data_IF_164826994110
#
_entry.id   IF_164826994110
#
_cell.length_a   1.000
_cell.length_b   1.000
_cell.length_c   1.000
_cell.angle_alpha   90.00
_cell.angle_beta   90.00
_cell.angle_gamma   90.00
#
_symmetry.space_group_name_H-M   'P 1'
#
loop_
_entity.id
_entity.type
_entity.pdbx_description
1 polymer ?
#
# COMPACT_ATOMS: atom_id res chain seq x y z
N UNK A 1 -27.34 -15.33 -9.84
CA UNK A 1 -26.49 -14.50 -10.58
C UNK A 1 -26.05 -13.19 -10.20
N UNK A 2 -27.15 -12.84 -9.27
CA UNK A 2 -26.65 -11.41 -8.56
C UNK A 2 -25.60 -11.27 -7.48
N UNK A 3 -25.76 -12.54 -6.64
CA UNK A 3 -24.33 -12.57 -5.54
C UNK A 3 -23.02 -12.85 -6.24
N UNK A 4 -22.91 -13.32 -7.48
CA UNK A 4 -21.87 -13.36 -8.02
C UNK A 4 -21.08 -11.96 -8.35
N UNK A 5 -21.98 -11.01 -8.81
CA UNK A 5 -21.40 -9.87 -8.53
C UNK A 5 -21.22 -9.02 -7.64
N UNK A 6 -22.23 -9.27 -6.69
CA UNK A 6 -22.06 -8.76 -5.18
C UNK A 6 -20.63 -8.94 -4.57
N UNK A 7 -20.14 -10.09 -4.90
CA UNK A 7 -19.00 -11.00 -4.28
C UNK A 7 -17.69 -9.96 -5.01
N UNK A 8 -17.84 -9.73 -5.89
CA UNK A 8 -16.66 -9.68 -7.18
C UNK A 8 -16.88 -7.75 -6.57
N UNK A 9 -17.57 -7.05 -6.44
CA UNK A 9 -17.63 -5.82 -6.20
C UNK A 9 -17.11 -5.15 -4.92
N UNK A 10 -17.73 -6.18 -3.63
CA UNK A 10 -17.71 -6.12 -2.68
C UNK A 10 -15.84 -6.40 -2.29
N UNK A 11 -15.22 -7.83 -2.54
CA UNK A 11 -14.07 -7.95 -1.96
C UNK A 11 -13.24 -7.30 -3.16
N UNK A 12 -13.15 -7.62 -4.74
CA UNK A 12 -12.05 -7.46 -5.36
C UNK A 12 -12.15 -5.87 -5.28
N UNK A 13 -13.11 -4.85 -5.33
CA UNK A 13 -12.86 -3.47 -5.41
C UNK A 13 -11.53 -2.93 -4.78
N UNK A 14 -11.81 -3.53 -3.27
CA UNK A 14 -10.31 -2.93 -2.61
C UNK A 14 -8.65 -3.78 -3.04
N UNK A 15 -8.89 -4.84 -3.33
CA UNK A 15 -8.04 -5.83 -4.60
C UNK A 15 -7.58 -4.64 -5.62
N UNK A 16 -8.24 -4.69 -6.51
CA UNK A 16 -7.63 -3.45 -7.46
C UNK A 16 -7.36 -2.15 -6.85
N UNK A 17 -7.76 -1.76 -5.77
CA UNK A 17 -7.45 -0.23 -5.87
C UNK A 17 -5.93 -0.57 -4.88
N UNK A 18 -5.76 -1.55 -3.98
CA UNK A 18 -4.09 -2.16 -3.49
C UNK A 18 -3.45 -2.12 -4.44
N UNK A 19 -3.86 -3.08 -5.56
CA UNK A 19 -2.72 -3.10 -7.00
C UNK A 19 -2.38 -1.98 -7.54
N UNK A 20 -3.47 -0.75 -7.77
CA UNK A 20 -3.09 0.33 -8.51
C UNK A 20 -2.52 1.18 -7.44
N UNK A 21 -2.71 1.42 -6.17
CA UNK A 21 -2.24 2.09 -5.12
C UNK A 21 -0.38 1.39 -4.80
N UNK A 22 0.04 0.36 -4.63
CA UNK A 22 0.90 -0.18 -4.54
C UNK A 22 1.60 -0.14 -5.80
N UNK A 23 1.36 -0.82 -6.98
CA UNK A 23 1.87 -0.52 -8.40
C UNK A 23 2.65 1.16 -8.73
N UNK A 24 1.77 1.99 -8.13
CA UNK A 24 1.53 3.62 -8.77
C UNK A 24 2.85 4.22 -8.00
N UNK A 25 2.22 3.85 -6.48
CA UNK A 25 3.09 4.35 -5.14
C UNK A 25 5.07 3.90 -5.37
N UNK A 26 4.60 2.13 -6.02
CA UNK A 26 6.14 1.92 -5.96
C UNK A 26 6.82 2.86 -7.62
N UNK A 27 5.89 2.97 -8.24
CA UNK A 27 6.81 3.33 -9.73
C UNK A 27 7.26 4.88 -9.40
N UNK A 28 6.28 5.63 -8.19
CA UNK A 28 6.61 6.89 -7.67
C UNK A 28 7.76 7.21 -6.92
N UNK A 29 8.25 6.31 -5.97
CA UNK A 29 9.37 5.77 -5.35
C UNK A 29 10.55 5.44 -6.25
N UNK A 30 10.45 5.48 -7.20
CA UNK A 30 11.51 5.22 -8.28
C UNK A 30 11.74 6.86 -9.29
N UNK A 31 10.69 7.13 -9.24
CA UNK A 31 10.81 8.38 -9.32
C UNK A 31 10.72 9.89 -8.32
N UNK A 32 11.81 9.34 -7.55
CA UNK A 32 11.88 9.92 -6.19
C UNK A 32 11.13 10.98 -5.52
N UNK A 33 9.63 10.39 -5.84
CA UNK A 33 8.47 11.65 -5.03
C UNK A 33 8.61 10.74 -4.06
N UNK A 34 8.12 11.37 -2.52
CA UNK A 34 7.90 10.94 -1.56
C UNK A 34 6.33 11.06 -1.33
N UNK A 35 5.37 11.45 -2.37
CA UNK A 35 4.50 10.83 -2.07
C UNK A 35 3.83 9.43 -2.64
N UNK A 36 5.02 8.82 -3.21
CA UNK A 36 4.72 6.92 -3.26
C UNK A 36 4.75 6.16 -1.80
N UNK A 37 5.14 6.97 -0.91
CA UNK A 37 5.34 6.09 0.47
C UNK A 37 3.80 5.88 1.04
N UNK A 38 3.37 7.85 1.01
CA UNK A 38 1.41 7.38 1.42
C UNK A 38 1.11 6.87 0.28
N UNK A 39 1.31 6.71 -0.44
CA UNK A 39 0.22 5.79 -1.95
C UNK A 39 0.78 4.29 -1.17
N UNK A 40 2.14 3.95 -0.81
CA UNK A 40 1.91 2.55 -0.43
C UNK A 40 1.13 2.47 0.85
N UNK A 41 1.39 3.51 1.43
CA UNK A 41 0.83 3.56 3.35
C UNK A 41 -0.56 2.84 2.98
N UNK A 42 -1.45 3.94 1.99
CA UNK A 42 -2.99 3.67 1.50
C UNK A 42 -3.07 2.26 1.41
N UNK A 43 -2.20 1.58 0.18
CA UNK A 43 -2.48 0.26 0.14
C UNK A 43 -2.50 -0.61 1.07
N UNK A 44 -1.41 -0.79 1.80
CA UNK A 44 -1.52 -1.65 2.69
C UNK A 44 -2.51 -1.31 3.59
N UNK A 45 -2.74 -0.42 3.95
CA UNK A 45 -4.07 0.07 5.01
C UNK A 45 -5.46 -0.94 3.92
N UNK A 46 -5.52 -0.39 2.77
CA UNK A 46 -6.96 -1.44 1.97
C UNK A 46 -6.49 -2.67 1.82
N UNK A 47 -5.34 -3.49 1.42
CA UNK A 47 -4.79 -4.93 2.04
C UNK A 47 -5.18 -5.42 3.21
N UNK A 48 -5.12 -4.61 4.11
CA UNK A 48 -4.85 -4.76 5.61
C UNK A 48 -6.07 -5.50 6.09
N UNK A 49 -6.89 -4.69 5.65
CA UNK A 49 -8.25 -4.68 5.61
C UNK A 49 -9.22 -5.88 4.74
N UNK A 50 -9.00 -6.21 3.56
CA UNK A 50 -9.37 -7.38 3.14
C UNK A 50 -9.01 -8.59 3.63
N UNK A 51 -6.91 -8.72 4.30
CA UNK A 51 -6.87 -10.02 4.96
C UNK A 51 -7.17 -10.29 6.04
N UNK A 52 -7.79 -8.92 6.89
CA UNK A 52 -8.45 -9.34 7.73
C UNK A 52 -10.14 -9.93 7.59
N UNK A 53 -10.82 -9.57 6.57
CA UNK A 53 -11.99 -10.24 6.04
C UNK A 53 -11.94 -11.51 5.77
N UNK A 54 -10.85 -11.45 5.50
CA UNK A 54 -10.48 -13.27 4.48
C UNK A 54 -9.69 -13.82 5.34
N UNK A 55 -9.28 -13.50 7.06
CA UNK A 55 -8.42 -14.53 8.08
C UNK A 55 -7.56 -15.10 7.56
N UNK A 56 -6.47 -13.94 6.56
CA UNK A 56 -5.02 -14.24 6.34
C UNK A 56 -3.99 -13.64 7.38
N UNK A 57 -3.88 -14.56 8.18
CA UNK A 57 -3.03 -13.91 9.08
C UNK A 57 -1.81 -13.30 8.99
N UNK A 58 -0.89 -14.18 7.81
CA UNK A 58 0.21 -13.83 6.97
C UNK A 58 0.38 -12.58 6.45
N UNK A 59 -0.85 -12.11 5.68
CA UNK A 59 -0.90 -10.85 4.92
C UNK A 59 -1.57 -9.55 5.72
N UNK A 60 -2.02 -9.89 7.27
CA UNK A 60 -2.56 -8.91 7.98
C UNK A 60 -0.60 -8.91 8.85
N UNK A 61 0.38 -9.49 9.18
CA UNK A 61 1.12 -9.43 9.61
C UNK A 61 2.11 -8.50 8.77
N UNK A 62 2.49 -8.95 7.34
CA UNK A 62 2.70 -8.55 6.21
C UNK A 62 2.64 -7.05 6.22
N UNK A 63 1.39 -6.47 5.98
CA UNK A 63 0.42 -5.05 5.31
C UNK A 63 0.82 -4.32 6.67
N UNK A 64 0.68 -4.81 7.64
CA UNK A 64 1.21 -3.83 8.90
C UNK A 64 2.96 -3.20 9.10
N UNK A 65 3.61 -4.31 8.68
CA UNK A 65 5.01 -4.05 8.68
C UNK A 65 5.57 -2.97 7.45
N UNK A 66 4.74 -3.72 6.75
CA UNK A 66 4.68 -2.60 5.46
C UNK A 66 4.49 -1.35 5.46
N UNK A 67 3.27 -0.90 6.17
CA UNK A 67 2.86 0.17 6.47
C UNK A 67 4.00 1.19 7.34
N UNK A 68 4.53 -0.09 8.27
CA UNK A 68 5.79 1.37 9.08
C UNK A 68 7.13 1.26 8.01
N UNK A 69 7.22 0.49 7.59
CA UNK A 69 8.04 0.85 6.69
C UNK A 69 7.59 1.80 5.57
N UNK A 70 6.86 2.13 5.35
CA UNK A 70 6.52 3.04 4.25
C UNK A 70 5.98 4.44 5.13
N UNK A 71 5.95 4.43 6.52
CA UNK A 71 6.01 5.45 7.25
C UNK A 71 7.31 6.39 7.58
N UNK A 72 8.17 4.78 7.82
CA UNK A 72 10.01 5.54 8.06
C UNK A 72 10.31 5.79 6.80
N UNK A 73 9.81 5.15 5.70
CA UNK A 73 10.30 5.87 4.53
C UNK A 73 10.13 7.27 4.05
N UNK A 74 8.45 7.39 4.43
CA UNK A 74 8.49 8.96 4.10
C UNK A 74 9.07 9.98 5.06
N UNK A 75 9.23 9.73 6.51
CA UNK A 75 9.75 10.29 7.31
C UNK A 75 11.40 10.80 7.07
N UNK A 76 11.87 9.54 6.82
CA UNK A 76 13.33 9.73 6.04
C UNK A 76 13.58 9.91 4.64
N UNK A 77 12.68 10.62 3.88
CA UNK A 77 13.03 10.96 2.60
C UNK A 77 13.30 12.85 2.55
N UNK A 78 12.93 13.31 3.38
CA UNK A 78 13.66 14.53 3.64
C UNK A 78 15.30 14.54 3.84
N UNK A 79 15.99 13.41 3.96
CA UNK A 79 17.31 13.14 4.66
C UNK A 79 18.12 13.01 3.62
N UNK A 80 17.68 12.66 2.66
CA UNK A 80 18.16 11.85 1.41
C UNK A 80 18.48 12.83 0.47
N UNK A 81 17.39 14.17 0.60
CA UNK A 81 18.23 15.25 -0.58
C UNK A 81 18.93 15.92 -0.29
N UNK A 82 19.20 16.08 1.07
CA UNK A 82 20.55 16.71 1.64
C UNK A 82 21.76 16.21 1.22
N UNK A 83 21.64 14.63 1.28
CA UNK A 83 23.04 13.75 1.11
C UNK A 83 23.32 13.57 -0.14
N UNK A 84 22.88 14.25 -0.93
CA UNK A 84 23.15 13.83 -2.20
C UNK A 84 23.90 14.92 -3.19
N UNK A 85 23.97 16.05 -2.17
CA UNK A 85 24.37 17.22 -2.81
C UNK A 85 25.70 17.56 -1.57
N UNK A 86 26.23 16.44 -1.12
CA UNK A 86 28.17 16.75 -0.67
C UNK A 86 28.78 15.77 -1.07
#
# INVERSE_FOLDING_TARGET
MTEFFQNIFAYYGLDWLTMFLGLWGSYLITKRRAVGFAMLFCSSLAALAVAMMSGQYGFIAYNTISMAIACKGYLGWSRQDVSATV
#
